data_IF_330990183856
#
_entry.id   IF_330990183856
#
_cell.length_a   1.000
_cell.length_b   1.000
_cell.length_c   1.000
_cell.angle_alpha   90.00
_cell.angle_beta   90.00
_cell.angle_gamma   90.00
#
_symmetry.space_group_name_H-M   'P 1'
#
loop_
_entity.id
_entity.type
_entity.pdbx_description
1 polymer ?
#
# COMPACT_ATOMS: atom_id res chain seq x y z
N UNK A 1 -10.40 -4.12 16.77
CA UNK A 1 -8.96 -3.63 16.56
C UNK A 1 -9.11 -2.51 15.29
N UNK A 2 -9.43 -0.87 15.67
CA UNK A 2 -8.99 0.09 14.34
C UNK A 2 -7.91 0.46 14.44
N UNK A 3 -7.16 -0.22 13.78
CA UNK A 3 -5.60 -0.13 13.23
C UNK A 3 -5.48 1.65 12.71
N UNK A 4 -4.76 2.16 13.66
CA UNK A 4 -4.70 3.67 12.59
C UNK A 4 -3.59 3.63 11.93
N UNK A 5 -4.19 4.25 10.63
CA UNK A 5 -3.45 4.22 8.94
C UNK A 5 -2.80 5.55 8.90
N UNK A 6 -1.47 5.45 8.89
CA UNK A 6 -0.55 6.07 8.48
C UNK A 6 -0.59 7.31 7.19
N UNK A 7 -0.94 8.37 7.31
CA UNK A 7 -1.44 9.34 5.43
C UNK A 7 0.07 9.84 5.22
N UNK A 8 0.32 9.69 3.89
CA UNK A 8 1.13 10.38 2.94
C UNK A 8 0.50 11.93 3.03
N UNK A 9 1.02 13.24 3.24
CA UNK A 9 0.49 14.20 3.19
C UNK A 9 1.84 15.04 1.68
N UNK A 10 0.55 15.28 0.69
CA UNK A 10 1.01 16.48 -0.55
C UNK A 10 0.51 17.61 -0.04
N UNK A 11 1.70 18.03 -1.10
CA UNK A 11 1.33 19.94 -0.74
C UNK A 11 1.05 20.61 -2.28
N UNK A 12 0.00 21.39 -2.53
CA UNK A 12 -0.32 22.28 -3.05
C UNK A 12 -0.55 23.65 -2.66
N UNK A 13 -0.03 24.80 -3.22
CA UNK A 13 -0.19 26.16 -3.23
C UNK A 13 -0.66 26.13 -1.06
N UNK A 14 0.85 25.76 -0.64
CA UNK A 14 0.42 25.89 0.49
C UNK A 14 -1.19 25.56 1.24
N UNK A 15 -1.67 24.10 0.57
CA UNK A 15 -2.64 23.91 1.34
C UNK A 15 -2.28 22.24 1.21
N UNK A 16 -2.04 21.60 2.03
CA UNK A 16 -2.04 19.78 2.52
C UNK A 16 -3.35 19.14 2.10
N UNK A 17 -2.68 18.04 0.83
CA UNK A 17 -4.10 17.12 0.93
C UNK A 17 -3.47 15.78 1.62
N UNK A 18 -3.96 14.97 2.26
CA UNK A 18 -3.84 13.85 3.29
C UNK A 18 -4.25 12.45 2.06
N UNK A 19 -3.53 11.66 1.79
CA UNK A 19 -3.97 10.36 1.16
C UNK A 19 -3.26 9.03 1.80
N UNK A 20 -3.89 8.10 1.49
CA UNK A 20 -3.65 6.97 2.40
C UNK A 20 -3.84 5.73 1.20
N UNK A 21 -3.45 5.00 2.14
CA UNK A 21 -3.93 3.44 0.85
C UNK A 21 -4.27 2.22 1.64
N UNK A 22 -5.97 2.26 1.51
CA UNK A 22 -6.64 1.27 2.14
C UNK A 22 -7.05 0.34 1.21
N UNK A 23 -6.58 -0.90 1.23
CA UNK A 23 -6.76 -2.31 0.55
C UNK A 23 -6.56 -2.26 -1.19
N UNK A 24 -5.32 -1.48 -1.30
CA UNK A 24 -4.32 -1.15 -2.71
C UNK A 24 -5.34 -0.03 -3.32
N UNK A 25 -6.73 0.53 -2.36
CA UNK A 25 -7.19 1.56 -3.15
C UNK A 25 -6.70 2.92 -2.48
N UNK A 26 -6.53 3.88 -3.16
CA UNK A 26 -6.05 5.26 -2.69
C UNK A 26 -7.90 6.15 -2.33
N UNK A 27 -7.10 6.56 -0.54
CA UNK A 27 -8.34 7.28 -0.37
C UNK A 27 -7.55 8.54 0.35
N UNK A 28 -8.74 9.77 0.01
CA UNK A 28 -8.31 11.35 0.77
C UNK A 28 -8.67 11.31 1.48
N UNK A 29 -8.43 12.67 2.64
CA UNK A 29 -9.04 12.84 3.74
C UNK A 29 -10.06 13.94 2.66
N UNK A 30 -11.32 13.91 3.63
CA UNK A 30 -12.34 14.70 2.84
C UNK A 30 -12.35 16.52 2.98
N UNK A 31 -12.27 16.99 4.51
CA UNK A 31 -11.67 18.31 4.90
C UNK A 31 -10.59 18.80 3.94
N UNK A 32 -9.59 18.18 3.26
CA UNK A 32 -8.56 18.53 2.23
C UNK A 32 -8.43 18.79 1.08
N UNK A 33 -9.41 17.76 0.51
CA UNK A 33 -9.92 18.03 -0.91
C UNK A 33 -10.76 19.16 -1.30
N UNK A 34 -11.91 19.46 0.03
CA UNK A 34 -12.87 20.14 0.07
C UNK A 34 -12.08 22.30 0.14
N UNK A 35 -11.21 22.04 0.65
CA UNK A 35 -10.33 23.16 0.82
C UNK A 35 -9.38 23.09 -0.79
N UNK A 36 -9.04 22.21 -1.11
CA UNK A 36 -8.36 22.24 -2.49
C UNK A 36 -9.45 22.88 -3.21
N UNK A 37 -10.50 22.59 -3.44
CA UNK A 37 -11.51 22.74 -4.35
C UNK A 37 -12.44 24.27 -4.16
N UNK A 38 -11.86 24.73 -2.93
CA UNK A 38 -12.33 26.06 -2.56
C UNK A 38 -13.53 25.67 -1.99
N UNK A 39 -14.02 24.99 -1.43
CA UNK A 39 -15.49 24.77 -0.80
C UNK A 39 -15.49 25.30 0.96
N UNK A 40 -16.22 26.52 1.04
CA UNK A 40 -16.18 27.11 2.47
C UNK A 40 -16.90 26.01 3.29
N UNK A 41 -17.64 25.12 3.19
CA UNK A 41 -18.30 24.14 4.04
C UNK A 41 -17.93 22.42 3.30
N UNK A 42 -16.83 21.89 4.03
CA UNK A 42 -16.59 20.37 3.51
C UNK A 42 -17.46 19.46 3.66
N UNK A 43 -18.79 19.34 4.90
CA UNK A 43 -19.73 19.06 4.85
C UNK A 43 -21.14 18.79 3.67
N UNK A 44 -20.84 19.79 2.66
CA UNK A 44 -21.63 19.64 1.53
C UNK A 44 -20.68 18.52 0.52
N UNK A 45 -19.88 18.44 0.53
CA UNK A 45 -19.24 17.20 0.10
C UNK A 45 -19.67 15.96 0.47
N UNK A 46 -19.42 15.97 2.05
CA UNK A 46 -19.97 14.36 2.59
C UNK A 46 -21.19 13.99 2.38
N UNK A 47 -22.39 14.84 2.34
CA UNK A 47 -23.77 14.91 1.91
C UNK A 47 -24.09 14.25 0.71
N UNK A 48 -23.07 14.55 -0.38
CA UNK A 48 -23.57 13.80 -1.64
C UNK A 48 -23.04 13.06 -2.08
N UNK A 49 -21.69 12.27 -1.66
CA UNK A 49 -21.49 11.15 -1.42
C UNK A 49 -22.19 9.77 -1.44
N UNK A 50 -22.10 8.58 -2.22
CA UNK A 50 -22.38 7.08 -1.52
C UNK A 50 -21.98 7.03 -0.46
N UNK A 51 -22.36 5.77 0.46
CA UNK A 51 -21.87 5.29 1.59
C UNK A 51 -20.76 4.43 1.33
N UNK A 52 -20.55 4.49 0.21
CA UNK A 52 -19.29 3.60 0.03
C UNK A 52 -17.57 4.09 -0.60
N UNK A 53 -18.16 5.84 -0.87
CA UNK A 53 -17.55 6.37 -1.45
C UNK A 53 -16.94 6.84 -0.05
N UNK A 54 -17.32 6.99 1.07
CA UNK A 54 -16.52 8.02 2.17
C UNK A 54 -16.62 6.71 3.28
N UNK A 55 -15.66 7.07 3.70
CA UNK A 55 -15.45 6.30 5.47
C UNK A 55 -14.98 7.01 6.28
N UNK A 56 -15.06 6.77 7.65
CA UNK A 56 -14.68 7.11 8.89
C UNK A 56 -13.59 6.50 8.99
N UNK A 57 -12.20 7.10 9.35
CA UNK A 57 -11.03 6.40 9.46
C UNK A 57 -10.30 7.04 10.88
N UNK A 58 -9.87 6.43 11.31
CA UNK A 58 -8.88 6.66 12.84
C UNK A 58 -7.40 6.98 12.02
N UNK A 59 -7.26 7.92 12.02
CA UNK A 59 -5.55 8.66 11.40
C UNK A 59 -4.55 8.96 12.12
N UNK A 60 -3.55 8.25 12.27
CA UNK A 60 -2.09 8.98 13.08
C UNK A 60 -1.59 10.08 12.43
N UNK A 61 -1.33 11.39 13.21
CA UNK A 61 -0.75 12.20 12.54
C UNK A 61 0.70 11.89 12.55
N UNK A 62 1.39 12.60 12.36
CA UNK A 62 3.24 12.73 12.56
C UNK A 62 3.76 13.28 14.21
N UNK A 63 2.61 13.21 14.62
CA UNK A 63 2.78 13.83 16.23
C UNK A 63 2.53 13.36 16.86
N UNK A 64 2.17 11.86 16.46
CA UNK A 64 1.68 10.69 17.16
C UNK A 64 -0.07 10.93 17.69
N UNK A 65 -0.45 12.16 17.64
CA UNK A 65 -1.98 12.13 17.55
C UNK A 65 -3.12 11.49 17.19
N UNK A 66 -3.99 10.94 17.35
CA UNK A 66 -4.99 10.20 16.36
C UNK A 66 -6.10 10.85 15.96
N UNK A 67 -6.48 10.98 15.26
CA UNK A 67 -7.40 11.78 14.72
C UNK A 67 -8.99 10.71 13.82
N UNK A 68 -10.21 11.15 14.46
CA UNK A 68 -10.91 10.39 13.50
C UNK A 68 -11.84 11.38 12.55
N UNK A 69 -11.37 11.26 10.84
CA UNK A 69 -11.18 11.66 9.70
C UNK A 69 -12.29 11.27 8.69
N UNK A 70 -13.12 11.95 8.20
CA UNK A 70 -13.87 11.38 7.09
C UNK A 70 -12.64 11.16 5.64
N UNK A 71 -12.55 10.18 5.12
CA UNK A 71 -12.09 9.86 3.86
C UNK A 71 -13.22 9.76 2.65
N UNK A 72 -12.41 9.74 1.78
CA UNK A 72 -12.86 9.56 0.60
C UNK A 72 -12.24 8.90 -1.00
N UNK A 73 -12.38 8.11 -1.61
CA UNK A 73 -12.30 6.92 -2.29
C UNK A 73 -11.45 7.97 -4.06
N UNK A 74 -11.10 7.03 -4.58
CA UNK A 74 -10.58 7.86 -5.63
C UNK A 74 -11.88 8.70 -6.93
N UNK A 75 -13.13 7.51 -6.66
CA UNK A 75 -14.35 7.95 -7.40
C UNK A 75 -15.09 9.30 -7.39
N UNK A 76 -15.03 8.81 -5.85
CA UNK A 76 -15.88 10.25 -5.13
C UNK A 76 -15.11 11.46 -5.37
N UNK A 77 -13.58 11.32 -5.40
CA UNK A 77 -12.61 12.39 -5.81
C UNK A 77 -12.78 12.93 -7.13
N UNK A 78 -13.01 11.95 -8.20
CA UNK A 78 -13.29 12.80 -9.25
C UNK A 78 -14.82 13.31 -9.19
N UNK A 79 -15.45 12.46 -9.21
CA UNK A 79 -17.50 12.94 -8.89
C UNK A 79 -16.85 14.48 -8.43
N UNK A 80 -16.51 14.52 -7.53
CA UNK A 80 -16.17 15.97 -6.92
C UNK A 80 -15.93 17.30 -7.38
N UNK A 81 -14.41 16.51 -8.21
CA UNK A 81 -13.80 17.58 -8.80
C UNK A 81 -14.68 17.89 -10.56
N UNK A 82 -15.67 16.81 -11.06
CA UNK A 82 -16.46 17.44 -11.80
C UNK A 82 -17.75 18.16 -11.63
N UNK A 83 -18.03 17.98 -10.23
CA UNK A 83 -18.91 18.62 -9.82
C UNK A 83 -18.63 20.39 -9.15
N UNK A 84 -17.89 20.44 -8.49
CA UNK A 84 -17.06 21.62 -7.78
C UNK A 84 -15.92 21.83 -8.52
N UNK A 85 -15.21 21.52 -9.44
CA UNK A 85 -14.67 21.92 -9.94
C UNK A 85 -14.54 23.02 -10.56
N UNK A 86 -14.31 24.51 -10.33
CA UNK A 86 -14.06 25.06 -11.57
C UNK A 86 -13.44 25.16 -12.58
N UNK A 87 -13.27 25.84 -13.27
CA UNK A 87 -12.68 25.55 -14.66
C UNK A 87 -10.96 25.58 -14.94
N UNK A 88 -10.36 26.75 -14.06
CA UNK A 88 -9.42 27.03 -13.13
C UNK A 88 -8.98 25.88 -12.41
N UNK A 89 -9.66 25.13 -11.97
CA UNK A 89 -8.92 23.88 -11.06
C UNK A 89 -8.78 22.69 -12.00
N UNK A 90 -8.67 23.26 -13.29
CA UNK A 90 -8.25 21.80 -14.40
C UNK A 90 -6.99 21.54 -14.06
N UNK A 91 -5.73 21.93 -13.35
CA UNK A 91 -4.92 22.09 -12.81
C UNK A 91 -4.67 21.00 -11.34
N UNK A 92 -5.91 21.18 -10.57
CA UNK A 92 -5.59 20.02 -9.97
C UNK A 92 -5.93 19.06 -10.00
N UNK A 93 -7.02 18.23 -11.24
CA UNK A 93 -7.26 17.29 -11.56
C UNK A 93 -6.29 16.57 -12.46
N UNK A 94 -5.59 17.15 -13.00
CA UNK A 94 -3.91 16.87 -13.52
C UNK A 94 -3.03 16.57 -12.55
N UNK A 95 -2.64 17.47 -11.43
CA UNK A 95 -1.92 16.87 -10.07
C UNK A 95 -2.34 15.84 -9.38
N UNK A 96 -3.68 15.31 -9.39
CA UNK A 96 -4.14 14.55 -8.79
C UNK A 96 -4.21 13.21 -9.33
N UNK A 97 -3.94 13.23 -11.08
CA UNK A 97 -3.76 12.00 -11.42
C UNK A 97 -2.44 11.66 -11.90
N UNK A 98 -2.00 12.72 -12.42
CA UNK A 98 -0.61 12.52 -12.78
C UNK A 98 0.17 12.25 -11.41
N UNK A 99 0.33 12.85 -10.51
CA UNK A 99 1.34 12.79 -9.35
C UNK A 99 0.98 12.55 -8.01
N UNK A 100 -0.31 12.60 -7.62
CA UNK A 100 -0.73 12.13 -6.24
C UNK A 100 -0.67 10.57 -6.28
N UNK A 101 -1.90 10.65 -7.32
CA UNK A 101 -2.37 9.14 -7.21
C UNK A 101 -1.50 7.89 -7.46
N UNK A 102 -0.64 8.42 -8.46
CA UNK A 102 0.51 7.46 -9.32
C UNK A 102 1.77 7.49 -7.94
N UNK A 103 1.89 8.25 -6.87
CA UNK A 103 2.46 8.16 -5.99
C UNK A 103 2.26 7.83 -4.98
N UNK A 104 1.17 7.65 -4.20
CA UNK A 104 0.21 6.84 -3.12
C UNK A 104 0.24 5.44 -3.62
N UNK A 105 -0.22 5.07 -4.86
CA UNK A 105 0.19 4.06 -5.58
C UNK A 105 1.09 2.99 -5.13
N UNK A 106 2.11 3.67 -5.70
CA UNK A 106 3.96 3.67 -5.31
C UNK A 106 4.34 3.59 -4.21
N UNK A 107 3.77 3.88 -3.30
CA UNK A 107 3.80 3.92 -1.56
C UNK A 107 3.30 2.49 -1.31
N UNK A 108 2.69 2.30 -1.83
CA UNK A 108 1.57 1.05 -1.98
C UNK A 108 2.11 -0.40 -1.81
N UNK A 109 2.87 -0.06 -3.20
CA UNK A 109 4.05 -0.84 -3.60
C UNK A 109 5.56 -0.59 -2.87
N UNK A 110 5.48 -0.99 -1.49
CA UNK A 110 6.30 -1.90 -0.92
C UNK A 110 6.52 -2.73 -1.57
N UNK A 111 6.74 -3.24 -2.97
CA UNK A 111 6.93 -4.14 -3.93
C UNK A 111 7.33 -5.25 -3.57
N UNK A 112 6.37 -6.70 -3.49
CA UNK A 112 6.67 -8.29 -3.48
C UNK A 112 7.05 -8.35 -5.32
N UNK A 113 7.21 -8.03 -6.27
CA UNK A 113 7.57 -8.15 -7.04
C UNK A 113 8.68 -7.86 -7.44
N UNK A 114 9.45 -6.60 -6.66
CA UNK A 114 11.11 -6.21 -6.33
C UNK A 114 11.49 -7.75 -5.82
N UNK A 115 12.54 -7.93 -6.95
CA UNK A 115 13.55 -9.18 -5.97
C UNK A 115 14.05 -8.34 -4.76
N UNK A 116 13.99 -8.70 -3.89
CA UNK A 116 14.65 -8.13 -2.51
C UNK A 116 15.80 -9.35 -1.83
N UNK A 117 16.86 -9.07 -1.62
CA UNK A 117 17.63 -10.03 -0.74
C UNK A 117 17.27 -10.03 0.34
N UNK A 118 17.28 -11.40 0.81
CA UNK A 118 16.68 -11.80 2.35
C UNK A 118 18.17 -12.47 3.17
N UNK A 119 18.69 -12.08 4.10
CA UNK A 119 20.25 -12.51 4.59
C UNK A 119 19.24 -13.73 5.75
N UNK A 120 19.35 -15.05 5.70
CA UNK A 120 18.57 -15.78 6.37
C UNK A 120 20.05 -16.57 7.26
N UNK A 121 19.81 -16.98 8.11
CA UNK A 121 20.92 -17.67 9.22
C UNK A 121 20.76 -19.14 9.13
N UNK A 122 21.31 -20.08 8.56
CA UNK A 122 20.91 -21.45 8.63
C UNK A 122 21.95 -22.46 9.53
N UNK A 123 22.09 -23.36 10.63
CA UNK A 123 23.03 -23.73 11.08
C UNK A 123 24.49 -23.40 11.02
N UNK A 124 24.76 -21.71 11.73
CA UNK A 124 25.75 -20.86 11.72
C UNK A 124 26.52 -20.73 10.63
N UNK A 125 25.69 -21.06 9.15
CA UNK A 125 26.08 -19.98 8.05
C UNK A 125 24.61 -19.11 7.79
N UNK A 126 25.23 -17.79 7.26
CA UNK A 126 24.59 -17.43 6.47
C UNK A 126 24.25 -17.32 4.77
N UNK A 127 23.35 -17.09 4.39
CA UNK A 127 22.60 -17.06 3.24
C UNK A 127 21.95 -16.34 2.64
N UNK A 128 22.33 -15.85 1.34
CA UNK A 128 21.22 -15.02 0.53
C UNK A 128 20.32 -15.38 -0.24
N UNK A 129 19.22 -15.22 0.51
CA UNK A 129 17.73 -15.52 0.05
C UNK A 129 17.53 -14.15 -1.00
N UNK A 130 16.64 -14.90 -2.05
CA UNK A 130 15.93 -13.90 -3.51
C UNK A 130 14.86 -14.06 -2.93
N UNK A 131 13.88 -12.82 -1.95
CA UNK A 131 12.40 -13.50 -2.45
C UNK A 131 12.03 -12.22 -3.13
N UNK A 132 10.89 -13.33 -3.75
CA UNK A 132 10.27 -13.03 -5.17
C UNK A 132 9.16 -13.62 -5.70
N UNK A 133 7.70 -12.44 -5.40
CA UNK A 133 6.36 -13.34 -5.59
C UNK A 133 5.81 -14.12 -4.50
N UNK A 134 6.40 -13.67 -3.41
CA UNK A 134 6.35 -14.84 -2.06
C UNK A 134 7.35 -15.64 -2.12
N UNK A 135 7.85 -16.15 -3.04
CA UNK A 135 8.40 -17.49 -2.94
C UNK A 135 9.75 -17.06 -2.50
N UNK A 136 10.77 -17.95 -2.13
CA UNK A 136 12.19 -17.23 -1.54
C UNK A 136 13.09 -18.62 -2.63
N UNK A 137 14.02 -17.59 -3.22
CA UNK A 137 15.25 -18.42 -4.23
C UNK A 137 16.29 -18.41 -3.89
N UNK A 138 17.14 -19.50 -3.60
CA UNK A 138 18.18 -20.09 -2.97
C UNK A 138 19.16 -20.04 -4.05
N UNK A 139 20.62 -19.38 -4.60
CA UNK A 139 21.39 -19.59 -5.40
C UNK A 139 22.00 -20.71 -5.59
N UNK A 140 22.07 -21.70 -6.23
CA UNK A 140 22.27 -23.12 -6.83
C UNK A 140 23.66 -23.30 -5.85
N UNK A 141 24.36 -22.28 -5.77
CA UNK A 141 25.68 -22.68 -5.27
C UNK A 141 25.82 -22.04 -3.59
N UNK A 142 24.85 -21.53 -3.36
CA UNK A 142 24.61 -21.24 -1.85
C UNK A 142 23.56 -22.57 -1.35
N UNK A 143 23.21 -23.19 -2.06
CA UNK A 143 22.42 -24.39 -1.55
C UNK A 143 23.21 -25.54 -0.21
N UNK A 144 22.34 -25.37 0.65
CA UNK A 144 23.24 -26.57 1.36
C UNK A 144 23.47 -27.75 1.22
N UNK A 145 24.52 -28.11 1.24
CA UNK A 145 24.54 -29.99 0.42
C UNK A 145 23.95 -30.69 2.09
N UNK A 146 22.76 -31.23 1.38
CA UNK A 146 22.38 -32.26 1.88
C UNK A 146 22.54 -33.54 2.05
N UNK A 147 24.28 -33.74 3.10
CA UNK A 147 24.13 -34.18 3.53
C UNK A 147 23.22 -35.42 3.75
N UNK A 148 22.70 -36.38 2.72
CA UNK A 148 21.87 -37.54 3.52
C UNK A 148 22.38 -38.06 4.87
N UNK A 149 21.85 -37.53 6.28
CA UNK A 149 21.91 -37.70 7.18
C UNK A 149 22.40 -39.16 7.32
N UNK A 150 23.66 -39.58 7.85
CA UNK A 150 24.04 -41.02 7.64
C UNK A 150 23.57 -41.57 8.67
N UNK A 151 22.97 -41.61 9.20
CA UNK A 151 22.37 -42.18 10.29
C UNK A 151 22.62 -44.09 9.92
N UNK A 152 24.13 -44.35 10.43
CA UNK A 152 24.26 -45.37 10.39
C UNK A 152 22.37 -46.68 11.11
N UNK A 153 21.89 -47.50 10.53
CA UNK A 153 20.77 -47.75 11.03
C UNK A 153 19.65 -47.49 9.78
N UNK A 154 19.86 -48.95 9.02
CA UNK A 154 18.76 -50.03 8.70
C UNK A 154 17.61 -49.21 7.67
N UNK A 155 17.60 -49.69 6.33
CA UNK A 155 16.84 -50.46 5.48
C UNK A 155 15.23 -49.38 5.60
N UNK A 156 15.19 -48.93 4.43
CA UNK A 156 14.25 -48.33 4.00
C UNK A 156 13.87 -48.01 2.44
N UNK A 157 14.20 -48.56 1.21
CA UNK A 157 14.39 -48.84 0.37
C UNK A 157 12.85 -48.85 -0.51
N UNK A 158 11.86 -47.76 -0.02
CA UNK A 158 10.45 -48.38 -0.69
C UNK A 158 9.96 -47.42 -1.56
N UNK A 159 10.39 -47.51 -3.01
CA UNK A 159 9.67 -47.09 -3.83
C UNK A 159 9.26 -45.96 -3.92
N UNK A 160 9.57 -45.24 -4.97
CA UNK A 160 9.26 -44.04 -5.77
C UNK A 160 8.73 -44.56 -7.76
N UNK A 161 7.67 -45.02 -8.03
CA UNK A 161 7.43 -44.97 -9.92
C UNK A 161 7.58 -43.78 -9.82
N UNK A 162 8.03 -43.35 -11.00
CA UNK A 162 7.52 -42.00 -11.97
C UNK A 162 6.72 -42.48 -12.89
N UNK A 163 6.03 -41.85 -12.73
CA UNK A 163 4.51 -41.88 -13.86
C UNK A 163 4.76 -41.06 -14.88
N UNK A 164 4.89 -41.42 -16.12
CA UNK A 164 4.67 -40.06 -17.06
C UNK A 164 3.07 -39.70 -17.68
#
# INVERSE_FOLDING_TARGET
MHDAYTATTFLRHNRPLRGLLIDDQPWFVAHDLARLLGLHHPQALARRLDAHEARSVLLCAASGAEEWLEVVNEAALYKALIRFGHPENRALGRWLGEQVIPLLRDQGRVDPQRPRRVLMSWRSQRVTLLDWQGELWVPLQQLPTFSPCSGEGSGWLGRLRASL
#
